data_IF_386798535135
#
_entry.id   IF_386798535135
#
_cell.length_a   1.000
_cell.length_b   1.000
_cell.length_c   1.000
_cell.angle_alpha   90.00
_cell.angle_beta   90.00
_cell.angle_gamma   90.00
#
_symmetry.space_group_name_H-M   'P 1'
#
loop_
_entity.id
_entity.type
_entity.pdbx_description
1 polymer ?
#
# COMPACT_ATOMS: atom_id res chain seq x y z
N UNK A 1 -9.28 -2.53 1.46
CA UNK A 1 -9.85 -1.55 2.68
C UNK A 1 -10.00 -0.36 2.41
N UNK A 2 -10.99 0.12 2.34
CA UNK A 2 -10.80 1.78 1.98
C UNK A 2 -10.39 3.09 3.27
N UNK A 3 -10.01 2.03 4.24
CA UNK A 3 -9.68 2.69 5.50
C UNK A 3 -8.01 2.43 5.46
N UNK A 4 -7.29 1.67 4.92
CA UNK A 4 -6.04 1.22 4.61
C UNK A 4 -5.65 2.01 3.40
N UNK A 5 -6.84 1.92 2.03
CA UNK A 5 -6.02 2.74 1.11
C UNK A 5 -6.25 3.77 1.22
N UNK A 6 -6.86 4.45 2.44
CA UNK A 6 -6.88 5.83 2.56
C UNK A 6 -5.98 6.32 3.67
N UNK A 7 -5.30 5.77 4.09
CA UNK A 7 -4.30 5.71 4.80
C UNK A 7 -2.98 5.58 4.07
N UNK A 8 -2.89 4.91 3.39
CA UNK A 8 -1.34 4.54 2.60
C UNK A 8 -1.39 6.15 1.34
N UNK A 9 -2.29 7.14 1.42
CA UNK A 9 -1.80 8.13 1.00
C UNK A 9 -2.30 9.28 1.98
N UNK A 10 -2.26 9.00 3.16
CA UNK A 10 -1.41 10.01 4.14
C UNK A 10 -0.56 10.64 4.35
N UNK A 11 0.64 11.21 3.87
CA UNK A 11 1.60 11.61 3.96
C UNK A 11 1.97 12.66 4.72
N UNK A 12 2.73 12.28 5.87
CA UNK A 12 3.03 13.25 6.95
C UNK A 12 4.76 13.80 6.55
N UNK A 13 5.12 15.05 6.70
CA UNK A 13 6.39 15.14 6.98
C UNK A 13 6.92 15.07 8.44
N UNK A 14 8.26 14.30 8.37
CA UNK A 14 8.97 13.93 9.47
C UNK A 14 10.40 14.50 9.47
N UNK A 15 11.01 15.09 10.83
CA UNK A 15 12.10 15.77 10.85
C UNK A 15 13.22 14.47 11.28
N UNK A 16 13.32 13.25 10.70
CA UNK A 16 14.37 12.16 10.80
C UNK A 16 15.07 11.36 9.54
N UNK A 17 15.49 11.47 9.92
CA UNK A 17 16.69 10.56 8.33
C UNK A 17 15.66 9.79 7.72
N UNK A 18 15.29 9.69 6.38
CA UNK A 18 14.56 8.94 5.81
C UNK A 18 14.90 7.44 5.85
N UNK A 19 13.94 6.41 6.29
CA UNK A 19 14.23 4.88 5.43
C UNK A 19 13.29 4.27 4.70
N UNK A 20 13.66 3.24 4.86
CA UNK A 20 13.15 2.08 3.79
C UNK A 20 11.43 2.34 3.52
N UNK A 21 10.53 2.72 2.50
CA UNK A 21 9.13 2.57 2.44
C UNK A 21 9.13 4.14 2.77
N UNK A 22 10.03 5.04 3.13
CA UNK A 22 9.47 6.71 2.75
C UNK A 22 9.47 7.28 1.84
N UNK A 23 8.44 8.16 1.50
CA UNK A 23 8.37 9.81 0.54
C UNK A 23 9.67 10.57 0.73
N UNK A 24 11.09 10.62 -0.30
CA UNK A 24 11.14 11.91 -0.17
C UNK A 24 10.91 12.65 -1.03
N UNK A 25 10.78 13.93 -1.24
CA UNK A 25 10.59 15.08 -2.11
C UNK A 25 12.13 15.70 -2.56
N UNK A 26 12.96 15.40 -3.72
CA UNK A 26 13.74 15.46 -4.66
C UNK A 26 13.95 16.54 -5.75
N UNK A 27 15.18 16.96 -5.68
CA UNK A 27 15.98 17.65 -7.09
C UNK A 27 17.01 16.74 -7.24
N UNK A 28 16.75 16.44 -8.60
CA UNK A 28 18.35 15.66 -8.87
C UNK A 28 18.61 16.25 -10.29
N UNK A 29 20.12 15.97 -10.04
CA UNK A 29 21.04 16.37 -11.49
C UNK A 29 21.47 15.41 -11.93
N UNK A 30 21.83 14.72 -13.00
CA UNK A 30 22.29 13.67 -13.30
C UNK A 30 23.45 14.27 -14.44
N UNK A 31 24.79 13.44 -14.23
CA UNK A 31 26.23 14.15 -15.06
C UNK A 31 26.35 13.00 -16.00
N UNK A 32 27.15 13.23 -16.83
CA UNK A 32 27.90 11.95 -17.32
C UNK A 32 29.41 12.99 -17.93
N UNK A 33 30.20 12.06 -17.77
CA UNK A 33 31.01 12.78 -18.00
C UNK A 33 31.96 14.52 -18.09
N UNK A 34 30.76 14.97 -16.74
CA UNK A 34 30.97 16.39 -16.64
C UNK A 34 29.78 16.65 -16.84
N UNK A 35 28.89 16.50 -17.96
CA UNK A 35 27.86 17.34 -18.77
C UNK A 35 26.46 16.74 -18.22
N UNK A 36 25.04 17.69 -18.49
CA UNK A 36 24.22 17.18 -18.21
C UNK A 36 23.37 16.21 -19.09
N UNK A 37 22.27 14.98 -19.16
CA UNK A 37 21.80 14.70 -20.06
C UNK A 37 20.75 14.81 -20.27
N UNK A 38 19.88 14.75 -21.51
CA UNK A 38 18.25 14.89 -21.71
C UNK A 38 17.68 13.74 -20.55
N UNK A 39 16.65 13.75 -19.58
CA UNK A 39 15.95 13.02 -18.89
C UNK A 39 16.76 12.50 -17.68
N UNK A 40 18.01 13.45 -17.04
CA UNK A 40 18.71 12.90 -15.78
C UNK A 40 18.46 13.87 -14.94
N UNK A 41 17.24 15.30 -15.25
CA UNK A 41 17.43 16.14 -14.05
C UNK A 41 15.54 16.83 -13.78
N UNK A 42 15.26 16.57 -12.67
CA UNK A 42 14.19 17.28 -11.96
C UNK A 42 14.27 18.03 -11.08
N UNK A 43 13.18 18.66 -10.65
CA UNK A 43 12.72 19.14 -9.75
C UNK A 43 11.51 18.86 -8.65
N UNK A 44 11.39 18.72 -7.09
CA UNK A 44 10.31 18.41 -6.42
C UNK A 44 9.89 17.13 -6.68
N UNK A 45 10.26 16.33 -7.06
CA UNK A 45 10.02 14.57 -7.79
C UNK A 45 9.83 14.54 -6.50
N UNK A 46 8.54 13.79 -6.20
CA UNK A 46 8.32 12.73 -5.20
C UNK A 46 9.01 10.85 -5.11
N UNK A 47 9.95 10.90 -4.70
CA UNK A 47 10.36 9.38 -4.74
C UNK A 47 9.91 8.42 -3.45
N UNK A 48 9.34 7.29 -3.68
CA UNK A 48 9.21 6.48 -2.62
C UNK A 48 10.66 5.54 -2.45
N UNK A 49 11.03 5.47 -1.17
CA UNK A 49 12.30 4.78 -1.06
C UNK A 49 12.07 3.14 -1.27
N UNK A 50 12.72 2.27 -2.02
CA UNK A 50 12.33 0.99 -2.02
C UNK A 50 11.33 0.64 -3.02
N UNK A 51 10.95 1.85 -3.99
CA UNK A 51 9.95 1.25 -4.99
C UNK A 51 10.48 0.68 -5.88
N UNK A 52 12.28 0.63 -6.33
CA UNK A 52 12.96 0.50 -7.47
C UNK A 52 12.36 1.30 -8.66
N UNK A 53 11.94 2.53 -8.60
CA UNK A 53 11.62 3.10 -9.98
C UNK A 53 12.64 3.83 -10.42
N UNK A 54 14.12 4.15 -9.86
CA UNK A 54 14.98 4.31 -10.40
C UNK A 54 16.50 3.42 -10.13
N UNK A 55 17.09 3.36 -11.28
CA UNK A 55 18.22 2.97 -11.43
C UNK A 55 19.27 2.25 -9.74
N UNK A 56 19.98 1.01 -9.69
CA UNK A 56 19.74 0.23 -8.84
C UNK A 56 20.94 1.35 -7.84
N UNK A 57 21.04 1.41 -6.59
CA UNK A 57 21.77 2.56 -5.97
C UNK A 57 20.99 3.08 -5.80
N UNK A 58 20.11 4.33 -6.50
CA UNK A 58 20.46 5.58 -6.33
C UNK A 58 18.89 5.81 -4.77
N UNK A 59 18.01 4.86 -4.54
CA UNK A 59 17.29 4.73 -3.60
C UNK A 59 17.88 4.50 -2.32
N UNK A 60 18.83 3.67 -2.20
CA UNK A 60 19.93 3.08 -1.04
C UNK A 60 20.68 4.37 -0.87
N UNK A 61 21.27 5.06 -1.69
CA UNK A 61 21.98 6.21 -1.45
C UNK A 61 21.09 7.26 -0.99
N UNK A 62 19.66 7.36 -0.82
CA UNK A 62 19.36 8.66 -0.08
C UNK A 62 18.52 8.01 1.15
N UNK A 63 19.00 6.68 2.00
CA UNK A 63 18.55 6.13 2.84
C UNK A 63 19.35 6.67 4.04
N UNK A 64 18.74 7.04 5.13
CA UNK A 64 19.58 8.02 5.68
C UNK A 64 19.49 9.64 5.80
N UNK A 65 19.18 10.11 4.40
CA UNK A 65 19.11 11.52 4.46
C UNK A 65 18.17 11.94 5.03
N UNK A 66 18.35 13.64 5.22
CA UNK A 66 17.49 14.49 5.92
C UNK A 66 16.87 15.48 5.06
N UNK A 67 16.01 16.29 5.23
CA UNK A 67 15.38 17.59 5.00
C UNK A 67 16.91 18.77 4.81
N UNK A 68 17.27 18.89 3.65
CA UNK A 68 17.72 19.94 2.80
C UNK A 68 19.59 19.02 3.02
N UNK A 69 19.70 17.76 2.83
CA UNK A 69 20.95 17.53 2.84
C UNK A 69 21.22 16.74 1.05
N UNK A 70 22.39 17.41 0.73
CA UNK A 70 22.66 17.35 -0.60
C UNK A 70 23.47 16.30 -0.43
N UNK A 71 22.96 14.81 -1.28
CA UNK A 71 23.85 13.77 -1.79
C UNK A 71 24.30 13.19 -3.21
N UNK A 72 25.70 13.09 -3.33
CA UNK A 72 25.96 12.64 -4.24
C UNK A 72 26.32 11.46 -4.57
N UNK A 73 25.73 10.87 -5.42
CA UNK A 73 25.49 9.35 -5.88
C UNK A 73 26.34 9.27 -7.13
N UNK A 74 27.30 8.17 -7.04
CA UNK A 74 27.81 7.71 -7.78
C UNK A 74 27.86 6.74 -8.97
N UNK A 75 26.97 6.11 -9.94
CA UNK A 75 25.58 5.14 -10.00
C UNK A 75 26.68 4.53 -11.58
N UNK A 76 26.00 3.63 -11.99
CA UNK A 76 26.35 2.85 -13.62
C UNK A 76 24.83 2.57 -13.87
N UNK A 77 24.24 2.78 -14.90
CA UNK A 77 23.25 2.69 -15.91
C UNK A 77 23.32 0.76 -16.31
N UNK A 78 21.77 0.24 -15.77
CA UNK A 78 22.00 -1.06 -16.06
C UNK A 78 22.49 -1.37 -17.46
N UNK A 79 22.70 -2.50 -18.10
CA UNK A 79 23.49 -2.70 -19.25
C UNK A 79 21.50 -3.29 -20.57
N UNK A 80 20.47 -3.72 -19.69
CA UNK A 80 19.07 -3.30 -20.33
C UNK A 80 18.40 -1.95 -20.55
N UNK A 81 19.11 -0.92 -20.04
CA UNK A 81 18.70 0.29 -20.54
C UNK A 81 18.74 1.49 -21.99
N UNK A 82 18.48 2.28 -22.35
CA UNK A 82 18.44 2.70 -23.54
C UNK A 82 19.89 2.88 -23.93
N UNK A 83 19.80 2.20 -25.54
CA UNK A 83 21.48 2.08 -25.90
C UNK A 83 22.32 3.07 -25.38
N UNK A 84 21.68 4.65 -25.53
CA UNK A 84 22.25 5.75 -25.40
C UNK A 84 23.32 5.93 -23.66
N UNK A 85 22.55 5.36 -22.88
CA UNK A 85 22.96 5.21 -21.63
C UNK A 85 22.95 3.91 -20.98
N UNK A 86 23.09 2.75 -21.49
CA UNK A 86 23.35 1.30 -20.78
C UNK A 86 24.88 0.78 -20.59
N UNK A 87 25.06 0.72 -19.12
CA UNK A 87 26.55 0.52 -19.03
C UNK A 87 27.32 1.48 -18.96
N UNK A 88 26.77 3.18 -19.16
CA UNK A 88 27.51 4.27 -18.73
C UNK A 88 27.55 4.40 -17.48
N UNK A 89 28.34 5.01 -16.91
CA UNK A 89 28.54 5.75 -15.37
C UNK A 89 28.01 7.76 -15.31
N UNK A 90 27.12 7.67 -14.48
CA UNK A 90 26.29 8.45 -13.74
C UNK A 90 26.42 9.03 -13.00
N UNK A 91 26.72 10.57 -12.45
CA UNK A 91 26.80 11.18 -11.21
C UNK A 91 25.62 11.69 -10.99
N UNK A 92 24.91 11.45 -10.36
CA UNK A 92 23.75 12.27 -9.67
C UNK A 92 23.55 13.03 -8.10
N UNK A 93 23.40 14.40 -8.40
CA UNK A 93 23.65 15.33 -7.40
C UNK A 93 22.18 15.44 -6.97
N UNK A 94 21.40 15.30 -5.52
CA UNK A 94 20.48 15.17 -5.64
C UNK A 94 20.26 15.72 -4.09
N UNK A 95 19.38 16.77 -4.16
CA UNK A 95 18.76 17.83 -3.15
C UNK A 95 17.34 17.37 -2.24
N UNK A 96 17.53 17.11 -1.04
CA UNK A 96 16.18 16.36 -0.27
C UNK A 96 15.56 17.50 0.00
N UNK A 97 14.44 17.85 -0.50
CA UNK A 97 13.70 19.03 -0.39
C UNK A 97 12.71 18.46 1.56
N UNK A 98 12.03 17.44 0.83
CA UNK A 98 11.21 16.82 2.17
C UNK A 98 11.57 15.29 2.45
N UNK A 99 11.12 14.90 3.49
CA UNK A 99 10.75 13.53 3.89
C UNK A 99 9.69 13.20 4.51
N UNK A 100 8.97 12.40 3.81
CA UNK A 100 7.45 11.93 4.44
C UNK A 100 7.65 10.68 4.40
N UNK A 101 6.40 9.93 5.69
CA UNK A 101 6.05 8.75 5.50
C UNK A 101 4.94 8.78 5.76
N UNK A 102 4.00 7.65 5.23
CA UNK A 102 2.87 7.31 5.38
C UNK A 102 2.02 7.26 7.10
N UNK A 103 1.70 8.08 6.99
CA UNK A 103 0.81 8.09 8.73
C UNK A 103 0.09 6.91 8.44
N UNK A 104 0.74 5.84 9.21
CA UNK A 104 -0.40 4.86 10.16
C UNK A 104 -1.19 5.23 11.45
N UNK A 105 -1.12 6.62 11.49
CA UNK A 105 -2.11 7.32 12.99
C UNK A 105 -3.24 8.29 11.67
N UNK A 106 -4.32 7.84 12.01
CA UNK A 106 -5.46 8.33 11.89
C UNK A 106 -5.50 9.84 12.14
N UNK A 107 -5.40 11.10 12.02
CA UNK A 107 -5.63 12.09 12.73
C UNK A 107 -6.72 12.77 12.96
N UNK A 108 -7.22 13.57 13.79
CA UNK A 108 -8.45 14.43 14.31
C UNK A 108 -9.23 14.53 12.81
N UNK A 109 -7.95 15.42 12.36
CA UNK A 109 -8.43 16.31 10.85
C UNK A 109 -9.04 15.52 10.00
N UNK A 110 -8.18 14.50 9.81
CA UNK A 110 -8.39 13.05 8.92
C UNK A 110 -9.80 12.65 9.07
N UNK A 111 -10.20 12.43 10.29
CA UNK A 111 -11.69 12.13 10.69
C UNK A 111 -13.12 12.85 10.14
N UNK A 112 -12.51 13.98 10.75
CA UNK A 112 -13.96 15.29 10.48
C UNK A 112 -13.91 15.48 9.24
N UNK A 113 -12.73 14.80 8.66
CA UNK A 113 -12.59 15.62 6.60
C UNK A 113 -13.84 14.19 5.92
N UNK A 114 -13.22 13.08 6.59
CA UNK A 114 -13.49 11.64 5.66
C UNK A 114 -14.84 11.22 6.10
N UNK A 115 -15.14 11.55 7.49
CA UNK A 115 -15.96 10.38 8.29
C UNK A 115 -17.33 11.58 8.95
N UNK A 116 -18.21 10.49 9.72
CA UNK A 116 -19.47 11.19 10.57
C UNK A 116 -18.95 11.59 11.61
N UNK A 117 -17.80 11.07 12.16
CA UNK A 117 -17.21 11.39 13.75
C UNK A 117 -16.15 12.64 13.98
N UNK A 118 -16.45 12.98 15.08
CA UNK A 118 -15.39 13.87 15.70
C UNK A 118 -14.45 14.22 15.90
N UNK A 119 -14.16 12.35 16.83
CA UNK A 119 -12.65 12.37 17.53
C UNK A 119 -12.54 10.74 16.72
N UNK A 120 -11.26 10.69 16.77
CA UNK A 120 -10.07 9.12 15.97
C UNK A 120 -10.87 8.75 17.39
N UNK A 121 -11.15 8.53 18.24
CA UNK A 121 -11.79 7.51 19.58
C UNK A 121 -12.98 7.04 19.68
N UNK A 122 -13.80 7.83 18.56
CA UNK A 122 -15.20 7.83 18.44
C UNK A 122 -14.84 7.21 17.50
N UNK A 123 -14.66 7.07 16.20
CA UNK A 123 -14.26 6.42 14.94
C UNK A 123 -13.94 5.02 15.48
N UNK A 124 -12.50 4.57 16.35
CA UNK A 124 -12.10 3.36 16.44
C UNK A 124 -13.30 2.55 17.57
N UNK A 125 -13.99 3.32 18.18
CA UNK A 125 -15.46 2.41 18.76
C UNK A 125 -16.13 1.92 17.76
N UNK A 126 -16.46 2.73 16.84
CA UNK A 126 -17.79 2.52 15.98
C UNK A 126 -16.57 1.24 14.83
N UNK A 127 -15.83 1.30 14.72
CA UNK A 127 -15.28 0.59 13.39
C UNK A 127 -14.91 -0.74 14.56
N UNK A 128 -14.62 -0.81 15.58
CA UNK A 128 -14.39 -1.84 17.08
C UNK A 128 -15.56 -2.87 17.11
N UNK A 129 -17.07 -2.00 17.47
CA UNK A 129 -18.25 -2.75 17.67
C UNK A 129 -18.62 -3.53 16.24
N UNK A 130 -18.64 -2.68 14.81
CA UNK A 130 -18.49 -3.70 13.24
C UNK A 130 -18.11 -4.41 13.46
N UNK A 131 -16.52 -4.86 14.21
CA UNK A 131 -15.88 -5.82 13.45
C UNK A 131 -16.45 -6.96 14.42
N UNK A 132 -16.27 -6.78 15.92
CA UNK A 132 -17.09 -7.55 17.28
C UNK A 132 -18.42 -8.50 16.30
N UNK A 133 -19.54 -7.68 15.29
CA UNK A 133 -20.84 -7.86 15.02
C UNK A 133 -20.52 -8.38 14.23
N UNK A 134 -19.42 -8.19 13.14
CA UNK A 134 -18.83 -9.03 11.79
C UNK A 134 -18.57 -10.50 12.33
N UNK A 135 -17.84 -10.43 13.08
CA UNK A 135 -17.36 -11.49 13.66
C UNK A 135 -18.07 -12.58 14.78
N UNK A 136 -18.79 -12.42 15.07
CA UNK A 136 -20.09 -12.90 15.77
C UNK A 136 -20.85 -13.17 14.85
N UNK A 137 -21.60 -12.88 13.62
CA UNK A 137 -21.97 -13.09 12.80
C UNK A 137 -21.20 -14.21 11.82
N UNK A 138 -20.57 -14.01 11.36
CA UNK A 138 -19.26 -15.01 10.97
C UNK A 138 -19.09 -16.45 11.43
N UNK A 139 -18.96 -16.15 13.08
CA UNK A 139 -18.90 -17.48 13.73
C UNK A 139 -20.09 -18.00 13.92
N UNK A 140 -21.55 -17.30 14.04
CA UNK A 140 -22.85 -17.83 13.68
C UNK A 140 -22.78 -18.76 12.82
N UNK A 141 -22.63 -17.93 11.41
CA UNK A 141 -22.84 -18.93 10.15
C UNK A 141 -22.16 -20.00 10.11
N UNK A 142 -21.00 -19.77 10.29
CA UNK A 142 -20.10 -21.00 10.27
C UNK A 142 -20.28 -22.14 11.45
N UNK A 143 -20.51 -22.27 12.77
CA UNK A 143 -21.64 -22.71 13.50
C UNK A 143 -23.05 -23.50 12.61
N UNK A 144 -23.54 -22.96 12.38
CA UNK A 144 -24.39 -22.79 11.52
C UNK A 144 -24.76 -24.40 10.68
N UNK A 145 -23.82 -23.53 9.35
CA UNK A 145 -23.00 -24.72 7.93
C UNK A 145 -22.79 -26.00 8.96
N UNK A 146 -21.93 -25.78 9.85
CA UNK A 146 -21.18 -26.97 10.64
C UNK A 146 -21.84 -28.19 11.06
N UNK A 147 -23.26 -27.30 12.30
CA UNK A 147 -24.09 -27.78 12.53
C UNK A 147 -25.24 -29.14 11.40
N UNK A 148 -25.61 -28.68 10.31
CA UNK A 148 -26.23 -28.89 9.48
C UNK A 148 -25.26 -29.71 8.38
N UNK A 149 -24.14 -29.42 8.41
CA UNK A 149 -23.06 -30.74 8.01
C UNK A 149 -23.43 -31.86 8.79
N UNK A 150 -23.09 -31.92 9.85
CA UNK A 150 -23.14 -32.98 11.15
C UNK A 150 -24.81 -33.81 10.78
N UNK A 151 -25.84 -33.01 10.69
CA UNK A 151 -27.28 -32.80 10.73
C UNK A 151 -27.21 -33.84 9.10
N UNK A 152 -26.64 -33.31 8.11
CA UNK A 152 -26.91 -34.14 6.46
C UNK A 152 -26.00 -35.40 7.09
N UNK A 153 -24.81 -35.42 7.05
CA UNK A 153 -23.60 -36.59 7.32
C UNK A 153 -24.72 -37.59 8.31
N UNK A 154 -25.70 -37.50 9.29
CA UNK A 154 -25.77 -38.07 9.93
C UNK A 154 -27.30 -38.66 9.44
N UNK A 155 -27.72 -38.23 8.86
CA UNK A 155 -29.46 -38.25 8.45
C UNK A 155 -29.27 -39.13 7.26
N UNK A 156 -30.28 -40.18 7.13
CA UNK A 156 -30.46 -41.21 5.94
C UNK A 156 -32.06 -40.97 5.84
N UNK A 157 -32.33 -40.21 4.33
CA UNK A 157 -33.28 -40.37 3.75
C UNK A 157 -34.00 -40.92 3.49
N UNK A 158 -35.49 -41.45 3.66
CA UNK A 158 -35.46 -42.73 3.54
C UNK A 158 -36.56 -42.96 2.66
N UNK A 159 -37.61 -41.58 2.33
CA UNK A 159 -38.03 -41.10 1.11
C UNK A 159 -38.30 -39.56 1.40
N UNK A 160 -38.51 -39.69 -0.38
CA UNK A 160 -38.65 -38.06 -1.25
C UNK A 160 -39.96 -37.71 -1.17
N UNK A 161 -40.86 -36.94 -0.56
CA UNK A 161 -42.51 -36.57 -1.51
C UNK A 161 -41.85 -36.48 -2.72
N UNK A 162 -43.04 -36.90 -3.61
CA UNK A 162 -42.96 -37.41 -5.02
C UNK A 162 -42.70 -35.79 -5.56
N UNK A 163 -43.47 -34.74 -4.53
CA UNK A 163 -43.85 -33.50 -5.04
C UNK A 163 -42.44 -32.61 -4.93
N UNK A 164 -41.46 -32.68 -3.96
CA UNK A 164 -40.13 -32.66 -4.10
C UNK A 164 -39.41 -32.99 -4.72
N UNK A 165 -39.26 -33.97 -5.53
CA UNK A 165 -38.76 -35.13 -6.23
C UNK A 165 -39.00 -34.08 -7.80
N UNK A 166 -40.40 -33.85 -7.96
CA UNK A 166 -41.34 -32.91 -9.30
C UNK A 166 -41.04 -31.70 -9.23
N UNK A 167 -40.44 -30.68 -8.62
CA UNK A 167 -39.83 -29.32 -8.14
C UNK A 167 -38.46 -29.70 -8.68
N UNK A 168 -37.55 -30.68 -8.21
CA UNK A 168 -36.04 -30.17 -8.17
C UNK A 168 -36.26 -30.76 -9.62
N UNK A 169 -36.81 -31.65 -10.28
CA UNK A 169 -36.75 -31.57 -11.99
C UNK A 169 -37.23 -30.52 -12.81
N UNK A 170 -38.21 -30.05 -11.91
CA UNK A 170 -38.26 -28.46 -12.68
C UNK A 170 -37.11 -27.64 -13.11
N UNK A 171 -36.92 -27.21 -11.62
CA UNK A 171 -35.75 -26.30 -11.80
C UNK A 171 -34.16 -26.41 -11.91
N UNK A 172 -33.94 -27.83 -12.39
CA UNK A 172 -31.99 -28.30 -12.27
C UNK A 172 -32.30 -29.42 -13.20
N UNK A 173 -33.24 -29.71 -14.30
CA UNK A 173 -33.24 -30.49 -15.63
C UNK A 173 -33.19 -29.50 -16.78
#
# INVERSE_FOLDING_TARGET
>A
DAVADALENTYVEVDRPAENGDTVNIDYVGTMEGEEFEGGSDTGFDLQLGSHSFIDGFEDGLVGAKKGDVVTLDLTFPKNYTEELSGKAVQFKVTVNKVQTTSKEISEEWVKANTEFESVEDYRRDIRVKLETQNNTDAEDTMEGEAWKMVLENSEVNEYPEEVVQYGRYYYD
#
